data_IF_733112733617
#
_entry.id   IF_733112733617
#
_cell.length_a   1.000
_cell.length_b   1.000
_cell.length_c   1.000
_cell.angle_alpha   90.00
_cell.angle_beta   90.00
_cell.angle_gamma   90.00
#
_symmetry.space_group_name_H-M   'P 1'
#
loop_
_entity.id
_entity.type
_entity.pdbx_description
1 polymer ?
#
# COMPACT_ATOMS: atom_id res chain seq x y z
N UNK A 1 -27.36 -4.40 32.39
CA UNK A 1 -26.35 -4.11 31.00
C UNK A 1 -26.88 -2.68 31.17
N UNK A 2 -25.89 -1.45 30.94
CA UNK A 2 -26.21 0.25 30.97
C UNK A 2 -26.63 0.33 29.73
N UNK A 3 -27.78 0.48 29.51
CA UNK A 3 -28.27 1.32 28.23
C UNK A 3 -27.48 2.49 27.36
N UNK A 4 -26.64 3.05 27.96
CA UNK A 4 -25.37 4.12 27.57
C UNK A 4 -24.43 3.54 26.90
N UNK A 5 -24.47 2.05 27.42
CA UNK A 5 -22.95 1.62 26.54
C UNK A 5 -23.57 0.80 25.18
N UNK A 6 -24.48 0.48 25.58
CA UNK A 6 -25.42 -0.24 24.20
C UNK A 6 -25.79 1.05 23.05
N UNK A 7 -25.99 1.76 23.51
CA UNK A 7 -26.06 3.32 22.63
C UNK A 7 -24.72 3.94 22.16
N UNK A 8 -23.62 3.37 22.50
CA UNK A 8 -22.24 3.81 22.34
C UNK A 8 -21.71 3.62 21.94
N UNK A 9 -22.06 1.81 21.64
CA UNK A 9 -21.42 0.61 20.84
C UNK A 9 -21.68 0.67 19.61
N UNK A 10 -23.14 1.02 19.64
CA UNK A 10 -23.81 1.30 18.32
C UNK A 10 -23.06 2.15 17.20
N UNK A 11 -22.83 3.61 18.00
CA UNK A 11 -22.67 4.67 17.57
C UNK A 11 -20.90 4.23 16.98
N UNK A 12 -20.05 3.83 18.02
CA UNK A 12 -18.84 3.63 17.37
C UNK A 12 -18.57 2.64 16.13
N UNK A 13 -19.48 1.66 16.52
CA UNK A 13 -19.88 0.42 15.54
C UNK A 13 -20.06 1.01 13.88
N UNK A 14 -20.76 1.96 13.81
CA UNK A 14 -21.10 2.34 12.53
C UNK A 14 -20.49 3.55 12.31
N UNK A 15 -19.84 4.33 13.10
CA UNK A 15 -18.72 4.94 12.32
C UNK A 15 -17.26 4.48 12.27
N UNK A 16 -17.12 3.18 13.13
CA UNK A 16 -16.17 2.58 12.11
C UNK A 16 -16.45 2.01 11.01
N UNK A 17 -17.88 1.30 10.65
CA UNK A 17 -17.88 0.39 10.13
C UNK A 17 -18.11 1.41 8.13
N UNK A 18 -18.26 3.18 8.78
CA UNK A 18 -18.37 3.49 7.58
C UNK A 18 -16.56 3.83 7.28
N UNK A 19 -15.75 4.41 7.95
CA UNK A 19 -14.60 4.23 7.93
C UNK A 19 -14.02 3.59 6.91
N UNK A 20 -14.17 2.38 7.11
CA UNK A 20 -13.73 0.96 6.62
C UNK A 20 -14.62 0.50 4.78
N UNK A 21 -15.10 1.06 5.24
CA UNK A 21 -15.66 1.70 3.52
C UNK A 21 -14.95 2.14 3.03
N UNK A 22 -14.70 3.73 3.51
CA UNK A 22 -13.97 4.54 2.83
C UNK A 22 -12.57 3.93 2.89
N UNK A 23 -11.97 3.54 3.71
CA UNK A 23 -10.83 2.79 3.61
C UNK A 23 -10.44 1.45 2.55
N UNK A 24 -11.28 1.17 2.44
CA UNK A 24 -11.53 0.08 1.41
C UNK A 24 -11.73 0.24 0.16
N UNK A 25 -12.31 1.75 -0.33
CA UNK A 25 -12.41 2.25 -1.67
C UNK A 25 -11.28 3.10 -2.04
N UNK A 26 -10.56 3.23 -1.00
CA UNK A 26 -9.27 4.28 -1.28
C UNK A 26 -8.21 3.07 -1.28
N UNK A 27 -7.97 1.40 -1.07
CA UNK A 27 -6.78 0.65 -1.10
C UNK A 27 -7.26 0.25 -2.14
N UNK A 28 -8.51 -0.20 -2.79
CA UNK A 28 -8.77 -0.42 -4.06
C UNK A 28 -8.44 0.13 -5.12
N UNK A 29 -8.81 1.50 -5.19
CA UNK A 29 -8.44 2.97 -5.90
C UNK A 29 -6.86 2.66 -5.81
N UNK A 30 -5.92 2.88 -4.90
CA UNK A 30 -4.14 2.88 -5.12
C UNK A 30 -4.42 1.64 -5.82
N UNK A 31 -4.44 0.13 -5.32
CA UNK A 31 -4.10 -0.72 -5.79
C UNK A 31 -4.30 -0.98 -7.68
N UNK A 32 -5.34 -0.43 -7.87
CA UNK A 32 -5.78 -0.34 -9.33
C UNK A 32 -4.88 0.61 -9.84
N UNK A 33 -4.28 1.69 -9.58
CA UNK A 33 -3.38 2.94 -9.69
C UNK A 33 -1.53 2.16 -9.67
N UNK A 34 -1.20 0.93 -8.39
CA UNK A 34 -0.18 0.81 -8.70
C UNK A 34 -0.25 -0.32 -9.89
N UNK A 35 -1.41 -1.24 -9.90
CA UNK A 35 -1.30 -2.07 -10.74
C UNK A 35 -1.27 -2.11 -12.29
N UNK A 36 -1.68 -0.46 -12.11
CA UNK A 36 -1.75 0.23 -14.16
C UNK A 36 -0.18 0.57 -14.55
N UNK A 37 0.35 1.39 -13.55
CA UNK A 37 1.98 1.66 -13.39
C UNK A 37 2.58 0.86 -13.72
N UNK A 38 2.35 -0.61 -12.65
CA UNK A 38 2.94 -1.88 -13.21
C UNK A 38 2.84 -2.61 -14.05
N UNK A 39 1.72 -2.40 -14.83
CA UNK A 39 1.33 -3.56 -15.95
C UNK A 39 2.10 -2.39 -17.21
N UNK A 40 1.67 -1.25 -16.86
CA UNK A 40 2.57 -0.47 -17.86
C UNK A 40 3.79 -0.41 -18.09
N UNK A 41 5.20 -0.50 -16.53
CA UNK A 41 5.87 -0.60 -16.57
C UNK A 41 6.27 -2.26 -17.03
N UNK A 42 5.51 -2.87 -17.03
CA UNK A 42 5.88 -4.80 -17.59
C UNK A 42 5.91 -4.41 -19.25
N UNK A 43 4.94 -3.86 -19.93
CA UNK A 43 5.04 -3.03 -20.90
C UNK A 43 5.76 -2.83 -21.82
N UNK A 44 6.31 -1.69 -21.10
CA UNK A 44 7.40 -0.86 -21.45
C UNK A 44 8.59 -1.50 -21.08
N UNK A 45 9.28 -2.09 -20.08
CA UNK A 45 10.28 -2.51 -19.84
C UNK A 45 10.58 -4.16 -19.87
N UNK A 46 9.59 -4.65 -19.71
CA UNK A 46 9.59 -6.39 -19.69
C UNK A 46 9.81 -7.34 -18.49
N UNK A 47 9.56 -6.18 -17.16
CA UNK A 47 9.64 -6.19 -15.69
C UNK A 47 8.46 -6.69 -15.10
N UNK A 48 8.47 -7.95 -14.17
CA UNK A 48 7.24 -7.84 -13.56
C UNK A 48 7.47 -6.85 -12.15
N UNK A 49 6.27 -7.24 -11.39
CA UNK A 49 5.84 -6.16 -10.27
C UNK A 49 6.83 -6.88 -8.97
N UNK A 50 7.31 -8.14 -9.18
CA UNK A 50 7.75 -8.74 -8.20
C UNK A 50 9.39 -8.38 -7.71
N UNK A 51 9.83 -7.82 -9.16
CA UNK A 51 11.08 -7.75 -9.81
C UNK A 51 11.45 -5.99 -9.28
N UNK A 52 10.08 -5.29 -9.59
CA UNK A 52 10.17 -3.61 -9.18
C UNK A 52 10.20 -3.58 -7.70
N UNK A 53 9.95 -4.75 -7.21
CA UNK A 53 9.68 -4.33 -5.32
C UNK A 53 11.46 -4.92 -5.22
N UNK A 54 12.08 -5.75 -5.70
CA UNK A 54 13.15 -6.48 -5.55
C UNK A 54 14.04 -5.71 -5.54
N UNK A 55 14.20 -5.26 -6.89
CA UNK A 55 14.76 -3.53 -7.64
C UNK A 55 14.96 -2.19 -6.42
N UNK A 56 13.72 -2.10 -6.12
CA UNK A 56 13.40 -1.08 -4.91
C UNK A 56 14.21 -1.43 -3.54
N UNK A 57 13.95 -2.79 -3.03
CA UNK A 57 15.05 -3.50 -2.04
C UNK A 57 16.16 -2.94 -2.10
N UNK A 58 16.70 -3.68 -2.83
CA UNK A 58 18.11 -3.56 -3.95
C UNK A 58 18.73 -2.38 -3.89
N UNK A 59 18.15 -1.45 -4.55
CA UNK A 59 19.04 0.04 -4.72
C UNK A 59 19.68 0.54 -3.67
N UNK A 60 19.06 0.59 -1.91
CA UNK A 60 19.88 1.00 -0.87
C UNK A 60 21.56 0.31 -0.95
N UNK A 61 20.95 -0.86 -1.25
CA UNK A 61 22.68 -1.64 -0.87
C UNK A 61 23.54 -1.18 -1.96
N UNK A 62 22.72 -1.12 -3.38
CA UNK A 62 23.57 -0.68 -4.80
C UNK A 62 24.12 0.55 -4.72
N UNK A 63 23.52 1.56 -3.68
CA UNK A 63 24.00 2.92 -3.73
C UNK A 63 24.65 2.84 -2.67
N UNK A 64 24.57 1.80 -1.46
CA UNK A 64 26.06 1.64 -0.59
C UNK A 64 27.64 1.30 -1.19
N UNK A 65 27.21 0.39 -2.20
CA UNK A 65 28.43 -0.29 -2.40
C UNK A 65 28.96 0.28 -3.79
N UNK A 66 28.10 1.63 -4.13
CA UNK A 66 28.60 2.29 -5.14
C UNK A 66 29.66 3.44 -4.44
N UNK A 67 28.82 3.59 -3.22
CA UNK A 67 30.08 4.82 -2.19
C UNK A 67 31.01 4.41 -1.85
N UNK A 68 30.88 3.00 -1.42
CA UNK A 68 32.13 2.12 -0.59
C UNK A 68 33.33 1.95 -1.41
N UNK A 69 32.64 1.71 -2.65
CA UNK A 69 33.81 1.43 -4.08
C UNK A 69 34.71 3.03 -4.51
N UNK A 70 34.24 3.92 -4.28
CA UNK A 70 34.67 4.99 -4.29
C UNK A 70 35.80 5.77 -3.17
N UNK A 71 35.71 5.39 -1.82
CA UNK A 71 36.71 5.71 -0.88
C UNK A 71 38.12 4.93 -0.75
#
# INVERSE_FOLDING_TARGET
>A
MNPILFIAAIIVTWLVFTWLLKVVKTTLKTAVIIAGIVLALQVVLGIGPDQVVQAIADLPQMIQSLFSKKS
#
